data_IF_384055597793
#
_entry.id   IF_384055597793
#
_cell.length_a   1.000
_cell.length_b   1.000
_cell.length_c   1.000
_cell.angle_alpha   90.00
_cell.angle_beta   90.00
_cell.angle_gamma   90.00
#
_symmetry.space_group_name_H-M   'P 1'
#
loop_
_entity.id
_entity.type
_entity.pdbx_description
1 polymer ?
#
# COMPACT_ATOMS: atom_id res chain seq x y z
N UNK A 1 17.35 2.05 6.95
CA UNK A 1 15.54 2.55 6.41
C UNK A 1 14.60 0.82 6.73
N UNK A 2 15.28 0.05 7.29
CA UNK A 2 13.97 -0.97 7.55
C UNK A 2 14.36 -1.90 8.89
N UNK A 3 14.07 -0.46 9.84
CA UNK A 3 14.90 -0.45 11.72
C UNK A 3 14.30 -2.03 11.73
N UNK A 4 12.80 -2.44 12.19
CA UNK A 4 12.59 -3.35 12.14
C UNK A 4 13.05 -4.81 12.12
N UNK A 5 13.31 -4.63 10.47
CA UNK A 5 14.01 -6.15 9.77
C UNK A 5 15.86 -6.13 10.73
N UNK A 6 16.28 -4.77 10.55
CA UNK A 6 17.76 -4.90 11.17
C UNK A 6 17.85 -5.39 12.23
N UNK A 7 17.19 -4.93 13.25
CA UNK A 7 16.66 -5.35 14.49
C UNK A 7 16.87 -6.69 15.16
N UNK A 8 15.86 -7.44 14.21
CA UNK A 8 15.54 -8.94 13.78
C UNK A 8 16.02 -9.96 12.72
N UNK A 9 17.38 -9.31 12.32
CA UNK A 9 17.90 -9.77 11.24
C UNK A 9 18.07 -11.56 11.57
N UNK A 10 18.54 -11.89 12.49
CA UNK A 10 18.58 -13.41 12.91
C UNK A 10 17.61 -13.82 13.64
N UNK A 11 16.47 -13.76 13.42
CA UNK A 11 14.88 -13.98 13.45
C UNK A 11 14.10 -14.63 12.56
N UNK A 12 14.17 -16.08 12.58
CA UNK A 12 13.34 -17.00 11.56
C UNK A 12 12.23 -16.31 11.26
N UNK A 13 11.94 -15.92 10.03
CA UNK A 13 10.92 -15.66 9.01
C UNK A 13 9.16 -16.05 9.70
N UNK A 14 9.20 -17.47 10.43
CA UNK A 14 8.17 -17.90 10.55
C UNK A 14 7.51 -17.34 12.34
N UNK A 15 8.95 -16.59 12.81
CA UNK A 15 8.54 -15.70 14.39
C UNK A 15 8.21 -14.76 14.30
N UNK A 16 8.45 -13.60 12.74
CA UNK A 16 8.17 -12.58 12.78
C UNK A 16 6.51 -12.07 13.09
N UNK A 17 6.31 -10.84 13.25
CA UNK A 17 4.94 -10.04 13.38
C UNK A 17 4.39 -10.24 11.28
N UNK A 18 3.24 -10.13 11.81
CA UNK A 18 2.26 -9.92 10.13
C UNK A 18 2.94 -9.02 9.61
N UNK A 19 3.30 -8.31 10.77
CA UNK A 19 3.52 -6.76 9.40
C UNK A 19 5.32 -6.49 9.01
N UNK A 20 5.94 -7.67 9.97
CA UNK A 20 7.34 -7.76 9.80
C UNK A 20 7.37 -8.91 8.65
N UNK A 21 6.71 -9.63 8.51
CA UNK A 21 6.43 -10.63 7.37
C UNK A 21 6.06 -9.85 5.94
N UNK A 22 5.15 -8.92 6.45
CA UNK A 22 4.62 -8.22 5.22
C UNK A 22 5.66 -7.08 4.59
N UNK A 23 6.47 -6.42 5.45
CA UNK A 23 7.78 -5.68 5.31
C UNK A 23 8.90 -6.37 4.42
N UNK A 24 8.86 -7.71 5.08
CA UNK A 24 10.09 -8.47 4.48
C UNK A 24 9.70 -9.19 2.86
N UNK A 25 8.57 -9.30 2.81
CA UNK A 25 8.29 -9.85 1.69
C UNK A 25 8.01 -8.67 0.59
N UNK A 26 7.54 -7.27 1.27
CA UNK A 26 7.90 -6.13 0.11
C UNK A 26 9.70 -5.89 0.14
N UNK A 27 10.24 -6.19 0.40
CA UNK A 27 12.00 -5.91 0.44
C UNK A 27 12.64 -7.03 -0.61
N UNK A 28 11.66 -7.81 -0.67
CA UNK A 28 12.24 -9.45 -1.22
C UNK A 28 11.70 -8.89 -2.83
N UNK A 29 11.02 -8.10 -2.99
CA UNK A 29 10.15 -7.84 -4.43
C UNK A 29 11.50 -6.58 -4.90
N UNK A 30 12.13 -6.30 -4.19
CA UNK A 30 13.09 -5.11 -4.25
C UNK A 30 14.25 -5.61 -4.67
N UNK A 31 14.16 -6.95 -4.26
CA UNK A 31 16.26 -7.83 -4.38
C UNK A 31 16.03 -7.49 -5.83
N UNK A 32 15.37 -8.09 -7.12
CA UNK A 32 15.67 -7.80 -8.46
C UNK A 32 15.63 -6.34 -9.71
N UNK A 33 16.15 -5.34 -8.84
CA UNK A 33 15.86 -4.24 -9.05
C UNK A 33 14.87 -4.14 -9.94
N UNK A 34 13.46 -3.72 -9.75
CA UNK A 34 12.45 -3.78 -10.14
C UNK A 34 12.48 -2.25 -10.33
N UNK A 35 11.81 -1.87 -11.71
CA UNK A 35 11.19 -0.86 -12.12
C UNK A 35 9.70 -0.39 -11.46
N UNK A 36 9.42 -1.40 -11.57
CA UNK A 36 7.97 -1.36 -11.06
C UNK A 36 6.97 -2.56 -10.02
N UNK A 37 6.91 -2.40 -8.69
CA UNK A 37 5.75 -3.52 -8.16
C UNK A 37 4.85 -3.31 -8.13
N UNK A 38 4.38 -4.48 -7.50
CA UNK A 38 2.76 -4.57 -7.41
C UNK A 38 2.24 -5.20 -6.36
N UNK A 39 1.42 -4.45 -5.48
CA UNK A 39 0.92 -4.79 -4.39
C UNK A 39 -0.42 -4.86 -3.71
N UNK A 40 -0.99 -6.11 -3.60
CA UNK A 40 -1.82 -6.28 -3.30
C UNK A 40 -2.68 -6.15 -1.72
N UNK A 41 -3.43 -5.34 -0.97
CA UNK A 41 -4.19 -4.91 -0.17
C UNK A 41 -3.03 -4.86 1.18
N UNK A 42 -1.26 -3.99 1.45
CA UNK A 42 -0.25 -4.84 1.69
C UNK A 42 -0.94 -4.72 3.62
N UNK A 43 -1.64 -4.02 3.79
CA UNK A 43 -2.08 -3.73 5.26
C UNK A 43 -3.36 -4.13 5.63
N UNK A 44 -3.83 -5.22 5.24
CA UNK A 44 -4.73 -6.23 5.36
C UNK A 44 -4.52 -7.14 6.76
N UNK A 45 -5.16 -6.74 7.67
CA UNK A 45 -5.01 -7.65 8.85
C UNK A 45 -3.78 -7.26 9.90
N UNK A 46 -3.09 -5.74 9.38
CA UNK A 46 -2.46 -5.29 10.48
C UNK A 46 -2.90 -4.46 11.31
N UNK A 47 -2.21 -3.98 12.75
CA UNK A 47 -2.52 -3.26 13.80
C UNK A 47 -2.50 -1.89 12.99
N UNK A 48 -2.45 -0.99 13.44
CA UNK A 48 -2.63 0.68 12.91
C UNK A 48 -0.71 0.80 13.24
N UNK A 49 -0.37 0.57 14.23
CA UNK A 49 1.23 0.89 13.90
C UNK A 49 1.80 0.17 13.14
N UNK A 50 1.65 -1.12 12.88
CA UNK A 50 1.96 -2.08 11.59
C UNK A 50 1.51 -1.27 10.37
N UNK A 51 0.24 -1.09 10.17
CA UNK A 51 -0.54 -0.33 8.85
C UNK A 51 0.96 1.36 8.68
N UNK A 52 1.33 1.81 9.34
CA UNK A 52 1.98 3.28 9.44
C UNK A 52 3.68 2.67 8.91
N UNK A 53 4.11 1.35 9.35
CA UNK A 53 5.41 1.16 9.53
C UNK A 53 5.14 0.98 7.99
N UNK A 54 4.26 0.03 6.92
CA UNK A 54 4.08 -0.58 5.93
C UNK A 54 4.13 0.60 4.59
N UNK A 55 3.15 1.52 5.42
CA UNK A 55 3.19 2.85 4.68
C UNK A 55 4.50 4.18 4.47
N UNK A 56 4.78 3.88 5.50
CA UNK A 56 6.23 4.53 5.83
C UNK A 56 7.40 3.51 4.85
N UNK A 57 7.20 2.20 4.48
CA UNK A 57 8.03 1.52 3.70
C UNK A 57 8.08 2.03 2.04
N UNK A 58 6.35 1.81 1.77
CA UNK A 58 6.17 2.23 0.28
C UNK A 58 6.19 3.57 -0.04
N UNK A 59 6.24 4.85 0.66
CA UNK A 59 6.78 6.17 0.37
C UNK A 59 8.31 6.48 0.46
N UNK A 60 9.14 5.49 1.08
CA UNK A 60 10.70 5.17 0.60
C UNK A 60 10.86 4.63 -0.80
N UNK A 61 10.11 3.44 -0.62
CA UNK A 61 10.54 3.01 -2.32
C UNK A 61 9.77 3.70 -3.12
N UNK A 62 8.99 4.26 -3.67
CA UNK A 62 8.68 5.39 -4.10
C UNK A 62 9.72 6.46 -4.24
N UNK A 63 10.09 6.83 -3.41
CA UNK A 63 11.81 7.83 -3.26
C UNK A 63 12.06 7.70 -3.85
N UNK A 64 12.87 6.72 -4.29
CA UNK A 64 13.92 6.14 -4.80
C UNK A 64 13.88 5.60 -5.92
N UNK A 65 12.56 5.85 -6.64
CA UNK A 65 12.43 5.72 -8.16
C UNK A 65 11.75 4.89 -8.72
N UNK A 66 10.96 3.58 -7.54
CA UNK A 66 10.03 2.71 -7.95
C UNK A 66 8.93 2.96 -8.43
N UNK A 67 7.90 2.42 -9.44
CA UNK A 67 6.63 2.83 -9.10
C UNK A 67 6.33 1.65 -8.11
N UNK A 68 5.07 1.75 -7.98
CA UNK A 68 4.27 0.86 -7.17
C UNK A 68 2.92 1.28 -7.36
N UNK A 69 2.41 0.00 -8.07
CA UNK A 69 0.77 -0.14 -8.09
C UNK A 69 0.19 -0.85 -6.82
N UNK A 70 -0.69 0.06 -6.48
CA UNK A 70 -1.25 -0.72 -4.95
C UNK A 70 -2.70 -0.72 -5.47
N UNK A 71 -3.30 -2.12 -4.77
CA UNK A 71 -4.66 -2.27 -4.85
C UNK A 71 -4.87 -2.05 -3.48
N UNK A 72 -5.77 -1.59 -2.65
CA UNK A 72 -5.85 -1.23 -1.38
C UNK A 72 -7.94 -0.51 -1.54
N UNK A 73 -8.52 -1.21 -0.78
CA UNK A 73 -9.81 -1.04 -0.03
C UNK A 73 -10.13 -0.11 0.80
N UNK A 74 -8.65 0.42 1.82
CA UNK A 74 -8.79 1.54 2.71
C UNK A 74 -8.78 2.61 1.57
N UNK A 75 -9.80 3.15 1.87
CA UNK A 75 -9.74 4.70 1.56
C UNK A 75 -8.81 5.75 2.17
N UNK A 76 -8.60 5.81 2.76
CA UNK A 76 -7.51 6.73 3.99
C UNK A 76 -6.04 6.33 3.47
N UNK A 77 -5.78 4.85 3.12
CA UNK A 77 -4.29 4.38 2.84
C UNK A 77 -4.03 4.70 1.68
N UNK A 78 -4.89 4.25 0.48
CA UNK A 78 -5.10 5.00 -1.09
C UNK A 78 -4.61 6.46 -0.96
N UNK A 79 -5.23 7.31 -0.15
CA UNK A 79 -5.06 8.61 -0.59
C UNK A 79 -3.90 9.18 -0.09
N UNK A 80 -3.47 8.46 1.02
CA UNK A 80 -2.10 8.72 1.74
C UNK A 80 -1.09 8.27 0.75
N UNK A 81 -1.17 7.14 -0.09
CA UNK A 81 0.58 7.11 -0.54
C UNK A 81 -0.16 7.31 -2.12
N UNK A 82 -1.12 7.51 -2.53
CA UNK A 82 -1.07 7.78 -4.25
C UNK A 82 -1.43 8.91 -4.73
N UNK A 83 -0.26 9.22 -5.70
CA UNK A 83 -0.52 10.67 -6.18
C UNK A 83 -1.91 10.44 -7.78
N UNK A 84 -1.99 9.25 -8.08
CA UNK A 84 -3.18 8.88 -8.84
C UNK A 84 -4.28 7.44 -8.26
N UNK A 85 -5.64 7.69 -8.50
CA UNK A 85 -5.85 6.82 -8.26
C UNK A 85 -7.20 6.24 -9.49
N UNK A 86 -7.31 5.37 -9.00
CA UNK A 86 -8.40 4.47 -10.11
C UNK A 86 -9.58 3.38 -9.85
N UNK A 87 -10.34 3.70 -9.30
CA UNK A 87 -11.57 3.36 -8.79
C UNK A 87 -12.10 2.34 -9.39
N UNK A 88 -12.17 0.89 -8.93
CA UNK A 88 -12.80 -0.09 -9.95
C UNK A 88 -14.24 -0.66 -9.35
N UNK A 89 -15.30 -0.71 -10.28
CA UNK A 89 -16.40 -1.40 -9.94
C UNK A 89 -16.83 -2.44 -11.13
N UNK A 90 -17.48 -3.34 -10.61
CA UNK A 90 -18.10 -4.41 -11.76
C UNK A 90 -16.92 -5.13 -12.63
N UNK A 91 -15.63 -5.35 -12.21
CA UNK A 91 -14.81 -5.36 -13.06
C UNK A 91 -14.11 -4.58 -14.07
N UNK A 92 -14.64 -3.37 -13.95
CA UNK A 92 -14.12 -2.31 -15.38
C UNK A 92 -13.40 -0.81 -14.28
N UNK A 93 -12.42 -0.21 -14.54
CA UNK A 93 -12.33 1.26 -14.06
C UNK A 93 -13.59 2.22 -14.09
N UNK A 94 -14.26 2.84 -13.38
CA UNK A 94 -15.00 3.30 -13.17
C UNK A 94 -15.06 4.93 -13.08
N UNK A 95 -13.69 5.22 -12.99
CA UNK A 95 -13.40 6.32 -12.18
C UNK A 95 -12.07 6.75 -12.08
N UNK A 96 -11.18 7.98 -12.53
CA UNK A 96 -9.77 8.16 -12.44
C UNK A 96 -9.82 9.33 -11.80
N UNK A 97 -8.76 9.63 -11.20
CA UNK A 97 -8.39 11.19 -10.86
C UNK A 97 -7.14 11.22 -9.43
N UNK A 98 -7.08 12.47 -9.19
CA UNK A 98 -6.05 12.49 -8.02
C UNK A 98 -6.81 12.38 -6.75
N UNK A 99 -6.25 12.53 -5.74
CA UNK A 99 -6.92 11.96 -4.35
C UNK A 99 -8.09 13.27 -3.97
N UNK A 100 -7.50 14.81 -4.75
CA UNK A 100 -7.88 16.00 -4.58
C UNK A 100 -9.48 15.75 -5.18
N UNK A 101 -9.42 15.12 -6.89
CA UNK A 101 -10.38 14.69 -7.48
C UNK A 101 -11.65 14.34 -7.04
N UNK A 102 -11.21 12.92 -6.71
CA UNK A 102 -11.91 12.11 -5.85
C UNK A 102 -12.47 12.09 -4.78
N UNK A 103 -11.90 13.29 -3.58
CA UNK A 103 -12.27 13.37 -2.27
C UNK A 103 -13.39 14.87 -2.93
N UNK A 104 -13.31 15.48 -3.99
CA UNK A 104 -14.15 16.67 -4.29
C UNK A 104 -15.70 16.21 -5.23
N UNK A 105 -15.47 14.47 -5.30
CA UNK A 105 -16.77 14.04 -5.91
C UNK A 105 -17.39 12.95 -4.99
N UNK A 106 -18.14 13.74 -4.19
CA UNK A 106 -18.75 12.74 -3.06
C UNK A 106 -19.52 11.86 -3.68
N UNK A 107 -20.29 12.05 -4.97
CA UNK A 107 -21.21 10.89 -4.92
C UNK A 107 -20.64 9.88 -5.61
N UNK A 108 -19.02 9.59 -5.92
CA UNK A 108 -18.09 8.61 -6.84
C UNK A 108 -17.55 7.83 -5.45
N UNK A 109 -17.61 8.73 -4.35
CA UNK A 109 -17.32 8.28 -2.95
C UNK A 109 -18.53 6.94 -2.65
N UNK A 110 -19.90 7.55 -2.43
CA UNK A 110 -20.87 7.24 -1.86
C UNK A 110 -21.33 6.29 -2.73
N UNK A 111 -21.07 6.01 -3.92
CA UNK A 111 -21.33 4.74 -5.00
C UNK A 111 -20.98 3.67 -5.13
N UNK A 112 -19.20 3.77 -4.94
CA UNK A 112 -18.07 2.89 -4.94
C UNK A 112 -17.23 2.58 -3.94
N UNK A 113 -17.14 3.40 -3.50
CA UNK A 113 -15.88 3.31 -2.29
C UNK A 113 -16.72 3.03 -0.86
N UNK A 114 -17.94 3.72 -0.30
CA UNK A 114 -18.28 3.69 1.26
C UNK A 114 -18.90 2.32 0.76
N UNK A 115 -19.02 1.59 1.99
CA UNK A 115 -19.51 0.11 2.25
C UNK A 115 -20.83 0.56 2.65
N UNK A 116 -21.98 0.67 2.48
CA UNK A 116 -23.03 0.71 3.78
C UNK A 116 -23.44 -0.43 4.25
#
# INVERSE_FOLDING_TARGET
MFPNLKNRIDVLGGVLSGGEQQMLTICRSLMGCPKLIMIDEPTEGLSPQMVGNVEKLLKKIAEKGVSILLVEQKLTIAFNLSKRLFIMGHGKVVYEGTPVDINNNQSIIKEWLEVS
#
